data_IF_238946267139
#
_entry.id   IF_238946267139
#
_cell.length_a   1.000
_cell.length_b   1.000
_cell.length_c   1.000
_cell.angle_alpha   90.00
_cell.angle_beta   90.00
_cell.angle_gamma   90.00
#
_symmetry.space_group_name_H-M   'P 1'
#
loop_
_entity.id
_entity.type
_entity.pdbx_description
1 polymer ?
#
# COMPACT_ATOMS: atom_id res chain seq x y z
N UNK A 1 -16.41 -4.70 4.71
CA UNK A 1 -14.90 -4.83 5.00
C UNK A 1 -14.90 -3.27 5.31
N UNK A 2 -14.64 -2.46 4.63
CA UNK A 2 -14.70 -1.19 3.67
C UNK A 2 -14.90 -0.31 5.05
N UNK A 3 -16.15 -0.25 5.18
CA UNK A 3 -16.81 0.47 6.45
C UNK A 3 -15.79 0.30 7.58
N UNK A 4 -15.37 -0.74 8.12
CA UNK A 4 -14.68 -1.21 9.16
C UNK A 4 -12.90 -0.70 9.32
N UNK A 5 -12.71 -0.35 8.20
CA UNK A 5 -11.36 -0.30 7.50
C UNK A 5 -11.62 1.49 8.01
N UNK A 6 -12.36 2.10 7.16
CA UNK A 6 -12.67 3.79 7.89
C UNK A 6 -12.28 3.88 9.22
N UNK A 7 -13.15 3.11 9.89
CA UNK A 7 -13.26 3.82 11.70
C UNK A 7 -11.83 3.57 12.04
N UNK A 8 -10.88 2.36 11.44
CA UNK A 8 -9.75 3.00 12.28
C UNK A 8 -9.00 4.19 12.06
N UNK A 9 -9.06 4.40 10.76
CA UNK A 9 -8.25 5.85 10.25
C UNK A 9 -8.22 7.40 11.72
N UNK A 10 -9.71 7.18 12.43
CA UNK A 10 -10.07 8.31 13.15
C UNK A 10 -8.82 7.42 14.67
N UNK A 11 -8.24 6.77 14.58
CA UNK A 11 -7.41 6.03 15.78
C UNK A 11 -5.94 6.48 15.37
N UNK A 12 -5.20 7.15 16.40
CA UNK A 12 -3.76 7.69 16.11
C UNK A 12 -3.23 6.01 16.71
N UNK A 13 -3.45 5.67 17.52
CA UNK A 13 -2.85 4.55 18.33
C UNK A 13 -2.49 3.28 17.57
N UNK A 14 -3.69 2.77 17.19
CA UNK A 14 -3.50 1.61 16.08
C UNK A 14 -3.36 1.65 14.38
N UNK A 15 -2.33 3.16 14.16
CA UNK A 15 -2.10 3.45 12.83
C UNK A 15 -1.12 2.02 12.19
N UNK A 16 -0.36 1.33 12.57
CA UNK A 16 0.05 0.15 11.70
C UNK A 16 -0.94 -0.89 11.16
N UNK A 17 -1.93 -1.43 12.18
CA UNK A 17 -2.90 -2.12 12.12
C UNK A 17 -4.40 -1.31 10.77
N UNK A 18 -4.14 -0.04 11.13
CA UNK A 18 -5.03 0.62 9.74
C UNK A 18 -4.37 0.20 8.46
N UNK A 19 -2.55 0.83 8.78
CA UNK A 19 -1.87 0.27 7.40
C UNK A 19 -2.32 -1.00 6.47
N UNK A 20 -2.28 -1.82 7.70
CA UNK A 20 -1.82 -3.23 7.23
C UNK A 20 -3.23 -3.23 6.64
N UNK A 21 -4.30 -3.15 6.84
CA UNK A 21 -6.37 -2.92 6.71
C UNK A 21 -6.02 -2.27 5.17
N UNK A 22 -5.47 -0.92 4.79
CA UNK A 22 -5.63 -0.68 4.09
C UNK A 22 -4.92 -1.49 2.48
N UNK A 23 -3.52 -2.22 2.90
CA UNK A 23 -2.89 -2.93 1.71
C UNK A 23 -4.10 -4.04 1.85
N UNK A 24 -4.90 -5.18 2.85
CA UNK A 24 -5.36 -5.85 2.47
C UNK A 24 -6.53 -5.55 1.71
N UNK A 25 -6.94 -4.47 1.66
CA UNK A 25 -8.20 -3.88 0.56
C UNK A 25 -7.89 -3.58 -0.49
N UNK A 26 -6.55 -3.13 -0.57
CA UNK A 26 -5.45 -2.85 -1.93
C UNK A 26 -5.50 -4.48 -2.60
N UNK A 27 -5.04 -5.53 -2.12
CA UNK A 27 -4.82 -7.09 -2.42
C UNK A 27 -6.06 -7.17 -3.03
N UNK A 28 -7.38 -6.96 -2.39
CA UNK A 28 -8.43 -7.21 -2.84
C UNK A 28 -8.97 -6.93 -4.45
N UNK A 29 -8.93 -5.58 -4.01
CA UNK A 29 -9.36 -4.44 -5.57
C UNK A 29 -8.47 -5.20 -6.83
N UNK A 30 -7.11 -5.64 -6.39
CA UNK A 30 -6.55 -6.38 -7.97
C UNK A 30 -7.33 -7.45 -8.32
N UNK A 31 -7.68 -8.28 -6.95
CA UNK A 31 -8.28 -9.64 -7.62
C UNK A 31 -9.48 -9.42 -7.89
N UNK A 32 -10.21 -8.43 -7.89
CA UNK A 32 -11.66 -7.55 -8.75
C UNK A 32 -10.89 -7.27 -10.17
N UNK A 33 -10.01 -6.95 -10.08
CA UNK A 33 -9.51 -6.40 -11.23
C UNK A 33 -9.75 -4.30 -11.25
N UNK A 34 -9.61 -4.05 -10.26
CA UNK A 34 -9.92 -2.55 -10.27
C UNK A 34 -8.43 -2.16 -9.41
N UNK A 35 -7.74 -2.08 -10.44
CA UNK A 35 -6.22 -1.68 -10.15
C UNK A 35 -6.25 -0.10 -9.66
N UNK A 36 -7.05 0.60 -9.84
CA UNK A 36 -7.23 2.32 -10.22
C UNK A 36 -7.26 2.38 -8.25
N UNK A 37 -8.26 1.67 -8.21
CA UNK A 37 -9.02 1.89 -6.46
C UNK A 37 -7.96 0.77 -5.27
N UNK A 38 -7.48 -0.23 -6.22
CA UNK A 38 -6.24 -0.53 -5.50
C UNK A 38 -4.63 0.23 -5.27
N UNK A 39 -4.70 1.24 -6.55
CA UNK A 39 -3.24 2.17 -6.50
C UNK A 39 -4.01 3.38 -5.23
N UNK A 40 -5.10 3.66 -5.23
CA UNK A 40 -5.53 5.20 -3.89
C UNK A 40 -5.29 4.11 -2.98
N UNK A 41 -5.96 3.29 -2.15
CA UNK A 41 -5.73 2.47 -0.97
C UNK A 41 -4.47 2.51 -0.78
N UNK A 42 -3.55 2.15 -1.37
CA UNK A 42 -1.92 1.91 -1.62
C UNK A 42 -1.50 3.02 -1.18
N UNK A 43 -1.35 3.95 -1.73
CA UNK A 43 -1.43 5.16 -1.66
C UNK A 43 -1.41 5.92 -0.62
N UNK A 44 -2.99 5.35 0.10
CA UNK A 44 -3.04 5.38 1.58
C UNK A 44 -2.04 5.39 2.95
N UNK A 45 -1.86 4.07 2.05
CA UNK A 45 -1.10 3.10 3.73
C UNK A 45 0.71 3.65 3.44
N UNK A 46 0.65 3.84 2.11
CA UNK A 46 2.20 4.59 1.69
C UNK A 46 2.48 5.65 2.92
N UNK A 47 1.57 6.66 2.68
CA UNK A 47 1.88 7.96 4.03
C UNK A 47 1.94 7.39 4.95
N UNK A 48 1.16 6.58 5.77
CA UNK A 48 1.24 6.00 6.74
C UNK A 48 2.38 4.95 7.43
N UNK A 49 2.95 4.31 6.50
CA UNK A 49 4.59 3.26 6.30
C UNK A 49 5.54 4.08 6.60
N UNK A 50 5.56 5.84 5.93
CA UNK A 50 7.13 6.02 6.52
C UNK A 50 6.82 6.59 7.69
N UNK A 51 5.25 6.71 8.57
CA UNK A 51 5.43 7.05 9.61
C UNK A 51 5.38 6.33 10.85
N UNK A 52 4.77 4.98 10.61
CA UNK A 52 5.03 4.24 11.65
C UNK A 52 6.37 3.29 11.58
N UNK A 53 7.06 3.37 10.65
CA UNK A 53 8.51 2.56 10.65
C UNK A 53 8.53 1.22 10.65
N UNK A 54 7.31 0.58 9.80
CA UNK A 54 7.37 -1.12 10.57
C UNK A 54 7.41 -1.78 9.10
N UNK A 55 8.55 -2.69 9.50
CA UNK A 55 9.13 -3.43 8.82
C UNK A 55 7.89 -4.28 7.74
N UNK A 56 7.19 -4.75 8.84
CA UNK A 56 6.21 -5.57 7.80
C UNK A 56 5.11 -5.17 7.40
N UNK A 57 4.58 -3.71 7.46
CA UNK A 57 4.05 -2.86 6.47
C UNK A 57 4.80 -2.79 5.44
N UNK A 58 5.93 -1.88 5.77
CA UNK A 58 6.70 -1.66 4.25
C UNK A 58 6.72 -3.04 3.47
N UNK A 59 7.23 -4.19 4.20
CA UNK A 59 7.25 -5.31 2.71
C UNK A 59 6.26 -5.55 2.43
N UNK A 60 4.99 -5.38 3.18
CA UNK A 60 3.92 -6.01 2.94
C UNK A 60 2.87 -4.84 1.52
N UNK A 61 3.81 -4.06 1.62
CA UNK A 61 2.57 -2.74 1.30
C UNK A 61 3.95 -2.94 -0.35
N UNK A 62 5.28 -3.32 -0.71
CA UNK A 62 5.88 -3.52 -1.67
C UNK A 62 5.50 -4.61 -2.32
N UNK A 63 5.44 -6.01 -1.65
CA UNK A 63 4.78 -7.09 -2.60
C UNK A 63 3.15 -6.59 -2.98
N UNK A 64 2.61 -5.69 -2.42
CA UNK A 64 0.90 -5.14 -3.40
C UNK A 64 1.39 -4.50 -4.66
N UNK A 65 2.53 -3.80 -4.33
CA UNK A 65 2.80 -2.85 -5.40
C UNK A 65 3.53 -3.08 -6.47
N UNK A 66 4.17 -4.23 -6.17
CA UNK A 66 5.02 -5.45 -7.05
C UNK A 66 4.07 -5.99 -7.68
N UNK A 67 3.07 -6.65 -7.13
CA UNK A 67 1.37 -7.60 -7.78
C UNK A 67 0.89 -6.34 -8.82
N UNK A 68 0.59 -5.47 -8.43
CA UNK A 68 -0.17 -4.19 -9.57
C UNK A 68 0.70 -3.92 -10.26
N UNK A 69 2.39 -3.57 -10.15
CA UNK A 69 2.90 -3.40 -11.16
C UNK A 69 3.07 -4.22 -12.35
N UNK A 70 3.63 -5.65 -11.73
CA UNK A 70 3.40 -6.54 -13.07
C UNK A 70 2.06 -7.07 -13.84
N UNK A 71 0.95 -6.84 -12.87
CA UNK A 71 -0.20 -7.64 -14.05
C UNK A 71 -0.93 -6.32 -14.45
N UNK A 72 -0.93 -5.01 -13.76
CA UNK A 72 -1.40 -3.54 -14.08
C UNK A 72 -0.29 -2.34 -14.70
N UNK A 73 0.24 -2.77 -14.96
CA UNK A 73 1.55 -1.74 -14.99
C UNK A 73 1.36 -0.37 -15.96
N UNK A 74 0.36 -0.50 -17.22
CA UNK A 74 -0.07 0.48 -18.35
C UNK A 74 -1.46 1.13 -17.37
N UNK A 75 -1.65 0.91 -16.38
CA UNK A 75 -2.46 1.68 -15.66
C UNK A 75 -1.93 2.80 -14.68
N UNK A 76 -2.52 4.59 -15.28
CA UNK A 76 -1.15 5.35 -14.98
C UNK A 76 -1.27 5.26 -13.39
N UNK A 77 -2.56 5.09 -12.75
CA UNK A 77 -2.42 4.97 -11.10
C UNK A 77 -1.40 4.27 -10.37
N UNK A 78 -1.27 3.03 -11.36
CA UNK A 78 -0.40 1.96 -10.85
C UNK A 78 0.79 2.47 -11.33
N UNK A 79 1.16 2.77 -12.25
CA UNK A 79 2.68 3.55 -12.41
C UNK A 79 3.44 4.37 -11.66
N UNK A 80 2.29 5.45 -11.41
CA UNK A 80 2.31 6.34 -10.38
C UNK A 80 2.69 6.13 -8.90
N UNK A 81 1.67 5.30 -8.05
CA UNK A 81 2.29 4.53 -7.36
C UNK A 81 3.46 4.09 -7.20
N UNK A 82 3.87 3.20 -8.15
CA UNK A 82 5.44 2.29 -8.31
C UNK A 82 6.20 3.76 -8.02
N UNK A 83 6.23 4.96 -8.56
CA UNK A 83 7.34 5.44 -8.81
C UNK A 83 7.63 6.14 -7.50
N UNK A 84 6.30 6.53 -6.77
CA UNK A 84 6.04 7.13 -5.67
C UNK A 84 6.36 6.17 -4.20
N UNK A 85 6.38 5.11 -4.23
CA UNK A 85 7.16 3.76 -3.42
C UNK A 85 8.89 4.04 -3.59
N UNK A 86 8.90 4.00 -4.77
CA UNK A 86 10.57 4.32 -4.90
C UNK A 86 11.45 5.42 -4.37
N UNK A 87 10.60 6.44 -4.90
CA UNK A 87 11.15 7.63 -4.13
C UNK A 87 10.76 7.49 -2.61
N UNK A 88 9.98 7.12 -2.14
CA UNK A 88 9.42 7.35 -0.51
C UNK A 88 9.66 6.64 0.35
N UNK A 89 10.13 5.05 -0.40
CA UNK A 89 10.55 4.33 0.63
C UNK A 89 11.14 3.64 -0.70
N UNK A 90 12.99 3.89 -0.63
CA UNK A 90 13.54 2.91 -1.21
C UNK A 90 13.92 1.70 -0.62
N UNK A 91 14.31 0.52 -1.69
CA UNK A 91 14.49 -0.68 -0.95
C UNK A 91 15.61 -0.34 -0.37
N UNK A 92 15.46 -0.32 1.33
CA UNK A 92 17.07 -0.68 2.25
C UNK A 92 17.77 -1.94 1.53
N UNK A 93 18.98 -1.90 0.95
CA UNK A 93 20.11 -2.55 0.63
C UNK A 93 20.09 -3.55 1.60
N UNK A 94 19.55 -4.87 1.36
CA UNK A 94 19.94 -5.79 2.11
C UNK A 94 21.29 -5.78 2.24
N UNK A 95 21.45 -5.67 3.87
CA UNK A 95 23.17 -5.39 4.17
C UNK A 95 23.57 -7.05 3.60
N UNK A 96 24.92 -7.05 2.62
CA UNK A 96 24.98 -7.95 2.46
C UNK A 96 26.23 -9.09 3.61
#
# INVERSE_FOLDING_TARGET
MARAVELFGEDDEHQRSYALNLIGMATVHLLQREPEESAILATRALKIAKKVRSERVNTRLRKTVDTAARDFGDVPEVARLTDLLTEQLPETAEAV
#
